data_IF_573984816497
#
_entry.id   IF_573984816497
#
_cell.length_a   1.000
_cell.length_b   1.000
_cell.length_c   1.000
_cell.angle_alpha   90.00
_cell.angle_beta   90.00
_cell.angle_gamma   90.00
#
_symmetry.space_group_name_H-M   'P 1'
#
loop_
_entity.id
_entity.type
_entity.pdbx_description
1 polymer ?
#
# COMPACT_ATOMS: atom_id res chain seq x y z
N UNK A 1 4.47 -6.09 10.82
CA UNK A 1 3.26 -6.00 10.83
C UNK A 1 2.13 -6.30 10.39
N UNK A 2 1.51 -6.66 9.12
CA UNK A 2 1.57 -7.25 8.31
C UNK A 2 1.09 -8.91 8.60
N UNK A 3 2.50 -9.40 8.85
CA UNK A 3 2.71 -11.12 9.16
C UNK A 3 2.23 -11.11 10.53
N UNK A 4 2.43 -10.06 11.34
CA UNK A 4 2.17 -10.71 12.75
C UNK A 4 0.45 -11.04 12.77
N UNK A 5 -0.18 -9.74 12.07
CA UNK A 5 -1.86 -9.82 11.77
C UNK A 5 -1.93 -11.56 10.75
N UNK A 6 -1.00 -11.96 9.94
CA UNK A 6 -1.45 -13.23 9.25
C UNK A 6 -1.17 -14.41 10.31
N UNK A 7 -0.13 -14.10 11.31
CA UNK A 7 0.33 -14.97 12.26
C UNK A 7 -1.14 -15.35 13.05
N UNK A 8 -1.65 -14.43 13.77
CA UNK A 8 -2.53 -13.75 14.72
C UNK A 8 -4.04 -14.63 13.95
N UNK A 9 -4.23 -14.53 12.70
CA UNK A 9 -5.39 -15.56 11.55
C UNK A 9 -5.16 -16.80 11.77
N UNK A 10 -3.69 -17.47 12.03
CA UNK A 10 -3.61 -18.57 11.55
C UNK A 10 -3.49 -19.09 13.11
N UNK A 11 -3.29 -18.98 14.23
CA UNK A 11 -3.36 -19.09 15.28
C UNK A 11 -4.44 -18.82 15.84
N UNK A 12 -5.53 -17.93 15.60
CA UNK A 12 -7.18 -18.18 16.02
C UNK A 12 -8.29 -18.80 14.99
N UNK A 13 -7.66 -18.83 13.93
CA UNK A 13 -8.81 -19.46 12.75
C UNK A 13 -8.23 -20.53 11.99
N UNK A 14 -6.92 -21.18 12.25
CA UNK A 14 -6.60 -22.37 11.60
C UNK A 14 -6.17 -21.96 10.20
N UNK A 15 -6.08 -20.57 9.70
CA UNK A 15 -6.02 -20.24 8.41
C UNK A 15 -5.27 -19.24 8.12
N UNK A 16 -4.81 -18.64 7.07
CA UNK A 16 -3.89 -17.67 6.47
C UNK A 16 -4.58 -16.68 5.46
N UNK A 17 -4.39 -15.76 5.07
CA UNK A 17 -4.91 -14.82 4.26
C UNK A 17 -4.14 -15.43 3.13
N UNK A 18 -4.85 -15.21 2.40
CA UNK A 18 -4.69 -15.86 1.12
C UNK A 18 -3.53 -15.39 0.18
N UNK A 19 -3.49 -13.65 0.16
CA UNK A 19 -2.60 -12.90 -0.04
C UNK A 19 -2.69 -11.46 0.48
N UNK A 20 -1.52 -11.15 0.65
CA UNK A 20 -1.19 -9.88 1.23
C UNK A 20 -0.51 -9.01 0.29
N UNK A 21 -2.11 -7.78 -0.12
CA UNK A 21 -1.44 -7.12 -1.25
C UNK A 21 -0.71 -5.93 -0.52
N UNK A 22 0.51 -5.46 -0.69
CA UNK A 22 1.03 -4.47 -0.65
C UNK A 22 2.49 -3.65 -0.98
N UNK A 23 2.37 -3.96 -2.60
CA UNK A 23 3.57 -3.55 -3.28
C UNK A 23 2.76 -2.50 -4.10
N UNK A 24 2.75 -1.19 -3.80
CA UNK A 24 2.31 -0.44 -4.13
C UNK A 24 3.02 1.14 -3.14
N UNK A 25 3.67 0.73 -2.44
CA UNK A 25 4.55 1.33 -1.69
C UNK A 25 6.42 2.12 -2.17
N UNK A 26 5.98 3.49 -3.17
CA UNK A 26 7.07 3.38 -3.79
C UNK A 26 8.50 3.73 -2.60
N UNK A 27 9.61 3.20 -3.19
CA UNK A 27 9.91 2.46 -4.48
C UNK A 27 9.54 1.07 -4.68
N UNK A 28 9.36 0.52 -3.60
CA UNK A 28 9.33 -1.48 -3.61
C UNK A 28 7.64 -1.41 -4.27
N UNK A 29 7.78 -1.09 -5.39
CA UNK A 29 6.43 -1.58 -6.16
C UNK A 29 6.32 -2.88 -6.83
N UNK A 30 7.41 -3.64 -7.10
CA UNK A 30 7.73 -4.89 -7.22
C UNK A 30 6.45 -6.24 -6.87
N UNK A 31 6.15 -7.13 -7.04
CA UNK A 31 5.07 -8.05 -6.27
C UNK A 31 5.88 -9.01 -5.63
N UNK A 32 4.93 -10.18 -5.64
CA UNK A 32 5.62 -10.85 -4.57
C UNK A 32 6.16 -12.34 -5.28
N UNK A 33 7.77 -12.12 -5.74
CA UNK A 33 8.56 -12.10 -4.56
C UNK A 33 8.98 -10.22 -5.54
N UNK A 34 9.06 -9.17 -4.58
CA UNK A 34 10.02 -7.99 -4.72
C UNK A 34 11.07 -8.27 -5.50
N UNK A 35 11.84 -8.40 -6.71
CA UNK A 35 12.57 -8.18 -7.14
C UNK A 35 13.34 -7.17 -8.36
N UNK A 36 13.05 -5.73 -7.30
CA UNK A 36 13.59 -4.66 -7.93
C UNK A 36 15.10 -4.27 -7.13
N UNK A 37 15.71 -4.31 -8.16
CA UNK A 37 17.20 -3.80 -7.26
C UNK A 37 17.31 -2.86 -7.00
N UNK A 38 18.41 -2.08 -6.24
CA UNK A 38 18.62 -1.16 -5.29
C UNK A 38 18.63 0.47 -6.37
N UNK A 39 19.42 -0.45 -7.38
CA UNK A 39 19.19 0.82 -8.62
C UNK A 39 18.11 1.33 -9.48
N UNK A 40 17.10 -0.24 -9.74
CA UNK A 40 15.46 0.40 -10.28
C UNK A 40 14.83 1.31 -9.24
N UNK A 41 15.04 0.84 -7.61
CA UNK A 41 14.16 1.40 -6.36
C UNK A 41 14.91 2.74 -6.55
N UNK A 42 16.17 3.32 -6.34
CA UNK A 42 16.68 4.80 -6.65
C UNK A 42 16.40 4.88 -7.80
N UNK A 43 16.14 4.49 -9.06
CA UNK A 43 15.63 5.20 -10.45
C UNK A 43 14.19 5.64 -10.12
N UNK A 44 13.42 5.29 -9.41
CA UNK A 44 12.19 5.25 -9.62
C UNK A 44 11.38 6.52 -8.49
N UNK A 45 12.61 6.20 -7.26
CA UNK A 45 12.57 7.81 -6.33
C UNK A 45 13.17 9.00 -7.24
N UNK A 46 13.97 8.85 -8.38
CA UNK A 46 14.75 9.90 -9.25
C UNK A 46 13.21 10.42 -10.21
N UNK A 47 12.47 9.27 -10.34
CA UNK A 47 11.29 9.78 -11.53
C UNK A 47 10.62 11.01 -11.05
N UNK A 48 9.90 11.91 -12.42
CA UNK A 48 9.44 12.87 -12.00
C UNK A 48 7.66 12.44 -11.29
N UNK A 49 7.23 13.52 -10.81
CA UNK A 49 6.12 13.60 -9.67
C UNK A 49 5.09 12.67 -10.78
N UNK A 50 4.92 13.49 -12.47
CA UNK A 50 3.92 12.63 -13.25
C UNK A 50 4.65 10.97 -13.31
N UNK A 51 5.29 10.52 -13.84
CA UNK A 51 5.59 9.42 -13.52
C UNK A 51 5.32 8.33 -12.33
N UNK A 52 5.72 8.87 -11.51
CA UNK A 52 5.30 8.25 -10.11
C UNK A 52 3.72 8.37 -9.82
N UNK A 53 2.64 8.93 -10.06
CA UNK A 53 1.86 9.39 -10.28
C UNK A 53 1.01 8.35 -11.02
N UNK A 54 1.38 8.06 -12.26
CA UNK A 54 1.26 6.80 -13.90
C UNK A 54 1.00 5.91 -13.08
N UNK A 55 2.74 5.63 -12.23
CA UNK A 55 2.76 4.03 -11.95
C UNK A 55 1.94 3.83 -10.65
N UNK A 56 1.91 5.14 -9.53
CA UNK A 56 0.48 4.16 -8.72
C UNK A 56 -0.86 4.25 -8.87
N UNK A 57 -1.06 5.33 -9.51
CA UNK A 57 -2.56 5.22 -10.53
C UNK A 57 -2.84 3.52 -11.14
N UNK A 58 -1.73 3.28 -12.01
CA UNK A 58 -2.01 1.92 -12.28
C UNK A 58 -2.00 0.94 -11.41
N UNK A 59 -1.14 0.84 -10.76
CA UNK A 59 -0.53 -0.38 -9.58
C UNK A 59 -2.56 -0.45 -8.79
N UNK A 60 -2.31 0.59 -8.27
CA UNK A 60 -4.01 0.65 -7.37
C UNK A 60 -4.76 0.35 -8.12
N UNK A 61 -4.94 0.68 -9.28
CA UNK A 61 -6.47 0.64 -10.16
C UNK A 61 -6.10 -1.19 -10.51
N UNK A 62 -5.16 -1.40 -10.92
CA UNK A 62 -4.91 -2.90 -10.95
C UNK A 62 -5.70 -3.72 -9.78
N UNK A 63 -4.78 -3.27 -8.67
CA UNK A 63 -5.41 -3.89 -7.39
C UNK A 63 -6.87 -3.86 -7.07
N UNK A 64 -7.54 -3.33 -7.70
CA UNK A 64 -9.34 -2.71 -7.10
C UNK A 64 -10.12 -4.11 -8.00
N UNK A 65 -9.29 -4.69 -9.28
CA UNK A 65 -10.31 -5.47 -10.20
C UNK A 65 -10.66 -6.59 -8.79
N UNK A 66 -11.93 -7.05 -9.57
CA UNK A 66 -12.51 -8.17 -8.89
C UNK A 66 -11.56 -9.59 -8.77
N UNK A 67 -11.43 -9.82 -9.71
CA UNK A 67 -9.62 -11.16 -9.94
C UNK A 67 -8.76 -11.06 -8.60
N UNK A 68 -8.65 -9.66 -8.04
CA UNK A 68 -7.67 -9.41 -7.13
C UNK A 68 -8.53 -9.11 -5.89
N UNK A 69 -9.57 -9.12 -5.52
CA UNK A 69 -10.60 -8.85 -4.26
C UNK A 69 -11.58 -9.94 -4.17
N UNK A 70 -11.40 -11.11 -4.73
CA UNK A 70 -12.46 -12.10 -5.25
C UNK A 70 -11.76 -13.20 -4.30
N UNK A 71 -10.86 -13.29 -3.36
CA UNK A 71 -10.36 -13.92 -2.35
C UNK A 71 -11.57 -14.29 -0.99
N UNK A 72 -11.40 -15.35 -0.68
CA UNK A 72 -12.32 -15.62 1.01
C UNK A 72 -11.87 -14.94 1.95
N UNK A 73 -10.25 -14.52 2.16
CA UNK A 73 -9.68 -13.65 3.11
C UNK A 73 -8.54 -12.98 2.69
N UNK A 74 -8.76 -11.37 2.05
CA UNK A 74 -7.80 -11.09 1.82
C UNK A 74 -6.92 -9.69 2.60
N UNK A 75 -6.02 -9.62 2.69
CA UNK A 75 -4.82 -8.31 3.58
C UNK A 75 -4.66 -7.42 2.28
N UNK A 76 -4.96 -6.05 2.68
CA UNK A 76 -4.61 -5.05 1.77
C UNK A 76 -3.61 -3.97 3.10
N UNK A 77 -2.51 -3.80 2.88
CA UNK A 77 -1.86 -2.94 3.41
C UNK A 77 -1.83 -1.33 3.17
N UNK A 78 -2.11 -0.46 3.18
CA UNK A 78 -2.20 0.71 2.95
C UNK A 78 -3.09 0.94 1.70
N UNK A 79 -2.92 1.52 0.38
CA UNK A 79 -3.46 1.54 -0.55
C UNK A 79 -3.99 3.24 -1.19
N UNK A 80 -5.17 3.11 -1.71
CA UNK A 80 -5.68 4.40 -2.04
C UNK A 80 -5.04 5.59 -0.43
N UNK A 81 -5.73 4.96 0.48
CA UNK A 81 -5.62 6.00 1.80
C UNK A 81 -4.07 6.48 2.10
N UNK A 82 -3.16 5.84 1.78
CA UNK A 82 -1.88 6.12 2.02
C UNK A 82 -1.29 6.67 0.37
N UNK A 83 -1.88 6.62 -0.51
CA UNK A 83 -1.43 7.32 -1.15
C UNK A 83 -1.66 9.00 -1.35
N UNK A 84 -3.12 8.78 -1.05
CA UNK A 84 -3.96 10.32 -0.38
C UNK A 84 -3.05 11.21 0.94
N UNK A 85 -2.19 10.46 1.36
CA UNK A 85 -0.89 11.42 2.72
C UNK A 85 0.42 11.12 1.73
N UNK A 86 0.80 10.05 1.18
CA UNK A 86 2.24 9.89 0.95
C UNK A 86 2.45 10.73 -0.65
N UNK A 87 1.78 10.54 -1.63
CA UNK A 87 1.45 10.78 -3.28
C UNK A 87 1.99 12.57 -2.53
N UNK A 88 0.95 13.62 -2.35
CA UNK A 88 1.47 14.88 -2.04
C UNK A 88 2.38 15.14 -1.44
N UNK A 89 2.67 14.49 0.18
CA UNK A 89 3.47 14.59 0.82
C UNK A 89 4.94 14.31 0.40
N UNK A 90 5.25 13.22 -0.28
CA UNK A 90 6.74 12.97 -0.43
C UNK A 90 6.98 12.99 -1.86
N UNK A 91 5.85 12.88 -2.99
CA UNK A 91 6.46 12.20 -4.15
C UNK A 91 5.65 13.64 -5.29
N UNK A 92 5.27 14.79 -4.96
CA UNK A 92 4.79 15.88 -5.63
C UNK A 92 3.93 15.49 -6.25
N UNK A 93 2.76 14.88 -6.14
CA UNK A 93 1.61 14.57 -7.12
C UNK A 93 0.19 14.32 -6.18
N UNK A 94 -0.58 15.15 -6.57
CA UNK A 94 -2.08 14.86 -5.77
C UNK A 94 -2.60 15.81 -4.79
N UNK A 95 -2.25 16.75 -4.70
CA UNK A 95 -2.24 17.92 -3.97
C UNK A 95 -3.41 18.36 -4.16
N UNK A 96 -4.36 18.95 -3.25
CA UNK A 96 -5.89 19.58 -3.49
C UNK A 96 -6.25 19.92 -4.69
N UNK A 97 -5.40 20.78 -5.38
CA UNK A 97 -5.91 21.66 -6.36
C UNK A 97 -5.07 21.04 -7.79
N UNK A 98 -5.23 19.40 -7.70
CA UNK A 98 -4.47 18.79 -8.48
C UNK A 98 -5.47 18.21 -9.29
N UNK A 99 -5.78 17.60 -10.65
CA UNK A 99 -7.14 17.35 -11.17
C UNK A 99 -6.85 15.58 -10.84
N UNK A 100 -5.87 15.26 -10.43
CA UNK A 100 -6.00 13.96 -9.44
C UNK A 100 -5.74 14.14 -8.07
N UNK A 101 -6.49 14.90 -7.48
CA UNK A 101 -6.40 15.28 -5.68
C UNK A 101 -6.58 13.71 -5.35
N UNK A 102 -5.96 13.25 -4.66
CA UNK A 102 -5.64 12.00 -4.19
C UNK A 102 -6.65 11.72 -2.72
N UNK A 103 -6.97 13.06 -2.21
CA UNK A 103 -8.21 12.82 -1.25
C UNK A 103 -9.44 12.56 -1.55
N UNK A 104 -9.15 12.75 -3.00
CA UNK A 104 -11.00 12.94 -3.78
C UNK A 104 -11.16 11.33 -4.35
N UNK A 105 -9.52 11.20 -5.03
CA UNK A 105 -9.78 9.65 -6.04
C UNK A 105 -9.35 8.70 -4.96
N UNK A 106 -9.12 8.43 -3.81
CA UNK A 106 -9.39 7.50 -2.83
C UNK A 106 -10.43 6.92 -2.50
N UNK A 107 -11.65 7.83 -2.78
CA UNK A 107 -12.91 7.19 -2.37
C UNK A 107 -13.39 6.05 -3.45
N UNK A 108 -13.48 6.63 -5.12
CA UNK A 108 -13.89 5.57 -5.44
C UNK A 108 -13.43 4.32 -6.01
N UNK A 109 -12.23 4.37 -6.00
CA UNK A 109 -11.39 2.97 -5.17
C UNK A 109 -11.65 2.40 -3.86
N UNK A 110 -11.68 2.42 -2.76
CA UNK A 110 -12.27 2.27 -2.05
C UNK A 110 -13.82 1.75 -2.27
N UNK A 111 -14.59 2.00 -2.64
CA UNK A 111 -16.25 1.81 -3.44
C UNK A 111 -16.17 0.88 -4.11
N UNK A 112 -15.32 0.42 -5.03
CA UNK A 112 -14.97 -0.39 -5.92
C UNK A 112 -14.42 -2.00 -5.23
N UNK A 113 -13.64 -1.69 -4.30
CA UNK A 113 -13.42 -2.46 -3.13
C UNK A 113 -14.55 -3.41 -2.32
N UNK A 114 -15.17 -2.67 -1.74
CA UNK A 114 -16.45 -2.54 -0.78
C UNK A 114 -17.63 -3.47 -1.74
N UNK A 115 -17.93 -3.00 -3.07
CA UNK A 115 -18.38 -3.66 -4.17
C UNK A 115 -18.27 -5.25 -4.73
N UNK A 116 -16.85 -5.75 -3.89
CA UNK A 116 -16.79 -6.87 -4.01
C UNK A 116 -16.84 -7.91 -2.43
N UNK A 117 -16.17 -7.12 -1.66
CA UNK A 117 -16.18 -7.81 -0.17
C UNK A 117 -18.39 -7.57 0.33
N UNK A 118 -17.78 -8.96 1.13
CA UNK A 118 -19.04 -8.37 1.94
C UNK A 118 -19.01 -7.90 3.53
N UNK A 119 -18.01 -8.75 3.77
CA UNK A 119 -17.61 -7.75 5.47
C UNK A 119 -16.04 -7.42 5.29
N UNK A 120 -15.74 -5.66 5.72
CA UNK A 120 -14.78 -5.00 5.42
C UNK A 120 -14.13 -4.71 6.88
N UNK A 121 -12.85 -4.82 7.53
CA UNK A 121 -12.30 -3.94 8.41
C UNK A 121 -11.41 -3.72 8.01
N UNK A 122 -11.34 -2.09 8.58
CA UNK A 122 -10.64 -1.06 8.71
C UNK A 122 -9.58 -0.67 9.63
N UNK A 123 -8.44 -0.72 9.71
CA UNK A 123 -7.85 -1.09 10.76
C UNK A 123 -6.63 0.22 10.74
N UNK A 124 -6.74 1.34 11.86
CA UNK A 124 -5.50 2.44 12.05
C UNK A 124 -4.49 2.17 12.69
N UNK A 125 -3.50 1.86 12.32
CA UNK A 125 -2.38 1.51 13.12
C UNK A 125 -1.36 2.66 13.75
N UNK A 126 -1.26 3.19 15.03
CA UNK A 126 -0.45 4.01 15.21
C UNK A 126 0.64 3.65 15.91
N UNK A 127 1.65 4.33 16.12
CA UNK A 127 3.22 4.50 17.02
C UNK A 127 3.44 5.97 17.63
N UNK A 128 4.02 6.25 18.80
CA UNK A 128 4.46 7.45 19.09
C UNK A 128 6.07 7.86 17.75
N UNK A 129 6.34 8.52 17.74
CA UNK A 129 7.43 8.85 16.41
C UNK A 129 8.55 8.51 17.16
N UNK A 130 8.73 8.77 18.29
CA UNK A 130 10.46 7.94 18.95
C UNK A 130 10.30 6.50 18.72
N UNK A 131 9.31 5.91 18.59
CA UNK A 131 8.97 4.62 18.32
C UNK A 131 9.44 4.04 16.77
N UNK A 132 8.31 4.92 16.35
CA UNK A 132 8.89 4.85 14.64
C UNK A 132 10.13 4.88 14.11
N UNK A 133 11.11 5.78 14.79
CA UNK A 133 12.29 6.49 14.37
C UNK A 133 13.41 5.17 14.89
N UNK A 134 13.19 4.85 16.23
CA UNK A 134 14.03 3.95 16.50
C UNK A 134 13.58 2.30 15.56
N UNK A 135 12.64 2.06 15.24
CA UNK A 135 12.11 0.72 14.32
C UNK A 135 12.75 1.04 13.02
N UNK A 136 13.22 2.37 12.61
CA UNK A 136 13.50 3.06 11.36
C UNK A 136 15.19 2.52 11.27
N UNK A 137 15.98 2.98 12.34
CA UNK A 137 17.57 2.55 12.61
C UNK A 137 17.89 1.13 12.81
N UNK A 138 16.97 0.63 13.66
CA UNK A 138 17.12 -0.90 13.87
C UNK A 138 16.53 -2.00 12.50
N UNK A 139 16.32 -1.03 11.18
CA UNK A 139 16.46 -1.76 9.66
C UNK A 139 17.18 -1.39 8.75
N UNK A 140 18.15 -0.26 9.09
CA UNK A 140 18.97 0.36 8.29
C UNK A 140 20.08 -0.48 9.00
N UNK A 141 20.27 -1.15 10.53
CA UNK A 141 21.42 -1.70 10.88
C UNK A 141 20.81 -3.10 10.26
N UNK A 142 20.13 -3.59 9.85
CA UNK A 142 19.95 -5.18 9.34
C UNK A 142 20.44 -5.18 8.00
N UNK A 143 20.23 -4.16 7.21
CA UNK A 143 20.45 -4.59 5.31
C UNK A 143 22.39 -3.78 5.47
#
# INVERSE_FOLDING_TARGET
MANAIDDWMASSMGVRFSLIHDHWKIPHTSGHPDDSTPEEQAWLLKATPKFKEMHQRHSLYYHAQRPNINNPDGMIIGGAIEDAVYGPMFFGYGDKDHRLNREVVMHPWESTILSFTQDTVLVHVTADSDVIEQRMEMILMRT
#
